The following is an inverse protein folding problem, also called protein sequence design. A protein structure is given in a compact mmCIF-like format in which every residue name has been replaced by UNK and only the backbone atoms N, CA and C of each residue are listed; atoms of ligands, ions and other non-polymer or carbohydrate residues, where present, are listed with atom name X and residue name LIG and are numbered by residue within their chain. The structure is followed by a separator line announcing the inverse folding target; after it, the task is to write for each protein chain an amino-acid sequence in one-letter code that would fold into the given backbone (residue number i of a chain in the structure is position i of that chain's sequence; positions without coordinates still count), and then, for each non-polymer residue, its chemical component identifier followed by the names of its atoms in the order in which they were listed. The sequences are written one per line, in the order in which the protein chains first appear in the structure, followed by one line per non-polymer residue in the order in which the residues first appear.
data_IF_703295622031
#
_entry.id   IF_703295622031
#
_cell.length_a   1.000
_cell.length_b   1.000
_cell.length_c   1.000
_cell.angle_alpha   90.00
_cell.angle_beta   90.00
_cell.angle_gamma   90.00
#
_symmetry.space_group_name_H-M   'P 1'
#
loop_
_entity.id
_entity.type
_entity.pdbx_description
1 polymer ?
#
# COMPACT_ATOMS: atom_id res chain seq x y z
N UNK A 1 29.45 10.36 -26.72
CA UNK A 1 28.30 9.95 -26.67
C UNK A 1 28.69 9.22 -25.15
N UNK A 2 28.21 10.30 -24.13
CA UNK A 2 28.25 8.89 -22.86
C UNK A 2 27.95 9.79 -21.80
N UNK A 3 26.96 10.68 -21.88
CA UNK A 3 25.38 11.28 -20.61
C UNK A 3 24.23 10.98 -20.46
N UNK A 4 23.83 9.24 -21.46
CA UNK A 4 23.26 8.95 -20.50
C UNK A 4 23.54 7.73 -19.32
N UNK A 5 24.47 7.30 -19.18
CA UNK A 5 24.59 6.38 -18.03
C UNK A 5 24.61 7.19 -16.94
N UNK A 6 24.65 8.12 -16.33
CA UNK A 6 24.69 9.05 -15.13
C UNK A 6 22.90 9.21 -14.61
N UNK A 7 22.12 9.14 -15.51
CA UNK A 7 20.54 9.39 -15.22
C UNK A 7 19.98 7.71 -14.49
N UNK A 8 20.38 7.05 -14.83
CA UNK A 8 19.83 5.49 -14.56
C UNK A 8 20.29 4.77 -13.19
N UNK A 9 21.29 5.37 -12.31
CA UNK A 9 22.01 5.19 -11.54
C UNK A 9 21.14 5.81 -10.16
N UNK A 10 20.78 7.18 -10.72
CA UNK A 10 19.95 7.48 -9.56
C UNK A 10 18.60 6.96 -9.30
N UNK A 11 17.88 6.29 -10.51
CA UNK A 11 17.21 5.51 -9.94
C UNK A 11 16.67 4.18 -8.96
N UNK A 12 18.16 3.90 -9.21
CA UNK A 12 18.20 2.58 -7.88
C UNK A 12 18.74 3.27 -6.66
N UNK A 13 18.97 4.10 -6.53
CA UNK A 13 19.26 4.49 -5.23
C UNK A 13 18.22 5.19 -4.04
N UNK A 14 16.98 4.96 -4.94
CA UNK A 14 15.88 5.58 -3.92
C UNK A 14 15.51 4.62 -3.00
N UNK A 15 15.61 3.34 -3.07
CA UNK A 15 15.22 1.61 -2.92
C UNK A 15 15.67 0.99 -1.77
N UNK A 16 16.64 1.80 -0.83
CA UNK A 16 17.90 1.36 0.07
C UNK A 16 17.35 1.77 1.35
N UNK A 17 16.85 2.14 1.80
CA UNK A 17 17.08 3.03 2.96
C UNK A 17 15.72 2.61 4.37
N UNK A 18 15.16 1.40 4.11
CA UNK A 18 13.82 1.16 5.31
C UNK A 18 14.21 -0.56 5.93
N UNK A 19 16.09 -0.23 6.11
CA UNK A 19 15.39 -1.24 6.86
C UNK A 19 15.28 -1.54 8.04
N UNK A 20 14.18 -1.26 8.79
CA UNK A 20 13.22 -1.64 9.85
C UNK A 20 11.90 -1.10 9.14
N UNK A 21 11.75 -1.61 8.46
CA UNK A 21 10.13 -0.77 7.98
C UNK A 21 9.11 -0.47 8.61
N UNK A 22 8.49 0.32 8.09
CA UNK A 22 7.55 0.68 9.50
C UNK A 22 6.11 0.27 9.09
N UNK A 23 5.42 0.25 9.34
CA UNK A 23 4.38 -0.32 8.63
C UNK A 23 4.15 0.10 7.05
N UNK A 24 3.90 1.36 6.98
CA UNK A 24 3.67 1.99 5.62
C UNK A 24 4.79 1.03 4.68
N UNK A 25 5.87 0.99 4.97
CA UNK A 25 6.69 0.34 3.63
C UNK A 25 6.55 -0.88 3.54
N UNK A 26 5.98 -1.92 4.79
CA UNK A 26 5.37 -3.29 4.31
C UNK A 26 3.96 -3.08 3.91
N UNK A 27 3.50 -2.25 3.88
CA UNK A 27 1.98 -1.87 3.07
C UNK A 27 1.99 -1.35 1.80
N UNK A 28 3.61 -1.21 0.90
CA UNK A 28 3.46 -0.84 -0.33
C UNK A 28 3.15 -2.13 -1.57
N UNK A 29 2.49 -1.41 -2.15
CA UNK A 29 1.74 -2.55 -3.02
C UNK A 29 0.69 -2.72 -3.65
N UNK A 30 0.40 -3.84 -4.29
CA UNK A 30 -1.02 -3.80 -4.73
C UNK A 30 -1.99 -5.34 -3.73
N UNK A 31 -3.00 -5.24 -2.83
CA UNK A 31 -3.55 -6.00 -2.13
C UNK A 31 -5.02 -6.31 -2.70
N UNK A 32 -5.36 -7.66 -2.17
CA UNK A 32 -6.90 -8.30 -2.93
C UNK A 32 -7.35 -8.63 -1.79
N UNK A 33 -8.49 -8.36 -1.53
CA UNK A 33 -9.76 -9.28 -0.73
C UNK A 33 -11.01 -9.45 -1.77
N UNK A 34 -11.15 -11.10 -1.42
CA UNK A 34 -12.13 -11.32 -2.44
C UNK A 34 -11.53 -11.92 -3.46
N UNK A 35 -11.07 -12.65 -3.73
CA UNK A 35 -10.17 -13.35 -5.32
C UNK A 35 -11.83 -13.52 -6.42
N UNK A 36 -12.59 -13.61 -6.33
CA UNK A 36 -13.80 -14.27 -6.91
C UNK A 36 -14.83 -12.70 -7.52
N UNK A 37 -16.12 -13.04 -7.95
CA UNK A 37 -16.49 -11.97 -8.27
C UNK A 37 -16.67 -10.73 -8.43
N UNK A 38 -16.84 -10.36 -6.98
CA UNK A 38 -16.67 -9.41 -6.39
C UNK A 38 -15.36 -8.88 -5.67
N UNK A 39 -14.12 -8.46 -6.44
CA UNK A 39 -12.51 -8.46 -6.28
C UNK A 39 -12.72 -6.93 -5.55
N UNK A 40 -11.98 -6.77 -4.47
CA UNK A 40 -11.82 -5.09 -4.06
C UNK A 40 -9.91 -5.40 -3.91
N UNK A 41 -9.92 -4.59 -4.18
CA UNK A 41 -8.51 -4.14 -4.83
C UNK A 41 -8.40 -2.70 -3.95
N UNK A 42 -6.82 -2.74 -3.46
CA UNK A 42 -6.60 -1.67 -2.39
C UNK A 42 -4.90 -1.49 -3.00
N UNK A 43 -4.58 -0.58 -3.90
CA UNK A 43 -3.18 -0.08 -4.00
C UNK A 43 -2.55 0.97 -2.90
N UNK A 44 -1.20 0.85 -2.97
CA UNK A 44 -0.72 1.93 -1.54
C UNK A 44 0.41 1.73 -2.40
N UNK A 45 1.00 3.36 -2.63
CA UNK A 45 2.19 4.13 -3.33
C UNK A 45 2.70 5.14 -2.10
N UNK A 46 4.03 4.97 -2.04
CA UNK A 46 4.37 6.02 -0.68
C UNK A 46 3.20 6.35 0.68
N UNK A 47 2.34 7.46 0.92
CA UNK A 47 1.35 7.66 1.57
C UNK A 47 0.29 7.01 0.83
N UNK A 48 -0.08 7.43 -0.27
CA UNK A 48 -0.81 7.93 -1.14
C UNK A 48 -1.51 6.10 -1.35
N UNK A 49 -3.07 6.24 -1.24
CA UNK A 49 -3.77 4.85 -1.74
C UNK A 49 -5.11 4.83 -2.67
N UNK A 50 -5.46 3.99 -3.25
CA UNK A 50 -6.33 3.68 -4.16
C UNK A 50 -7.29 2.52 -3.76
N UNK A 51 -8.23 2.53 -3.07
CA UNK A 51 -8.99 1.38 -3.18
C UNK A 51 -10.37 1.69 -4.39
N UNK A 52 -10.03 0.45 -5.32
CA UNK A 52 -11.21 0.02 -6.03
C UNK A 52 -12.29 -0.94 -5.24
N UNK A 53 -13.51 -0.80 -5.62
CA UNK A 53 -14.80 -1.37 -5.23
C UNK A 53 -15.54 -1.36 -6.56
N UNK A 54 -15.95 -2.58 -7.39
CA UNK A 54 -16.89 -2.85 -8.24
C UNK A 54 -16.70 -1.59 -9.49
N UNK A 55 -15.30 -1.48 -9.93
CA UNK A 55 -15.08 -0.84 -10.73
C UNK A 55 -15.14 0.94 -10.25
N UNK A 56 -15.60 1.21 -9.34
CA UNK A 56 -15.82 2.73 -8.35
C UNK A 56 -13.51 2.90 -7.39
N UNK A 57 -13.12 3.48 -8.16
CA UNK A 57 -12.36 3.95 -7.29
C UNK A 57 -12.60 5.48 -6.26
N UNK A 58 -11.69 4.42 -5.08
CA UNK A 58 -11.89 6.10 -3.84
C UNK A 58 -10.43 6.01 -3.47
N UNK A 59 -9.89 7.45 -3.71
CA UNK A 59 -8.88 7.62 -3.07
C UNK A 59 -8.12 8.05 -1.17
N UNK A 60 -6.96 7.69 -1.14
CA UNK A 60 -7.17 7.44 0.66
C UNK A 60 -5.15 7.72 0.79
N UNK A 61 -5.39 8.70 2.46
CA UNK A 61 -3.81 8.60 2.39
C UNK A 61 -3.66 7.99 3.68
N UNK A 62 -2.25 7.32 4.22
CA UNK A 62 -2.15 7.20 5.24
C UNK A 62 -1.55 7.83 6.33
N UNK A 63 -2.20 8.41 7.35
CA UNK A 63 -1.77 9.41 8.30
C UNK A 63 -1.50 8.62 9.41
N UNK A 64 -1.64 7.20 10.01
CA UNK A 64 -0.82 7.16 10.70
C UNK A 64 -0.40 5.60 11.23
N UNK A 65 1.48 5.67 11.37
CA UNK A 65 1.79 4.99 11.11
C UNK A 65 2.32 3.94 11.91
N UNK A 66 2.55 2.92 12.88
CA UNK A 66 2.84 2.21 13.49
C UNK A 66 3.33 1.23 13.08
N UNK A 67 4.54 0.48 14.58
CA UNK A 67 5.48 -0.80 13.97
C UNK A 67 4.83 -1.53 12.71
N UNK A 68 3.35 -2.17 13.09
CA UNK A 68 2.60 -3.11 11.92
C UNK A 68 1.67 -3.02 11.75
N UNK A 69 1.12 -1.38 12.05
CA UNK A 69 -0.36 -1.32 12.22
C UNK A 69 -0.44 0.08 11.40
N UNK A 70 -1.16 0.85 10.48
CA UNK A 70 -1.81 1.75 9.74
C UNK A 70 -2.82 1.94 9.81
N UNK A 71 -3.32 3.15 9.90
CA UNK A 71 -4.78 4.04 9.50
C UNK A 71 -4.78 4.34 7.85
N UNK A 72 -5.53 4.11 7.12
CA UNK A 72 -5.93 4.83 5.51
C UNK A 72 -7.02 5.61 6.01
N UNK A 73 -7.09 6.98 5.49
CA UNK A 73 -8.05 7.82 5.46
C UNK A 73 -8.50 7.95 4.17
N UNK A 74 -9.57 7.59 4.00
CA UNK A 74 -10.46 7.85 2.99
C UNK A 74 -10.99 9.29 2.40
N UNK A 75 -11.29 9.71 1.35
CA UNK A 75 -11.64 11.18 0.77
C UNK A 75 -13.20 11.24 1.38
N UNK A 76 -14.00 9.88 1.68
CA UNK A 76 -15.10 10.28 2.32
C UNK A 76 -15.34 10.55 4.07
N UNK A 77 -13.97 11.11 4.31
CA UNK A 77 -13.66 10.83 5.86
C UNK A 77 -13.75 9.53 6.84
N UNK A 78 -14.27 8.46 6.25
CA UNK A 78 -13.67 7.13 6.72
C UNK A 78 -12.59 6.68 6.69
N UNK A 79 -12.10 5.97 7.94
CA UNK A 79 -10.61 5.74 8.96
C UNK A 79 -10.78 4.08 8.47
N UNK A 80 -10.11 3.59 8.30
CA UNK A 80 -9.44 1.80 8.04
C UNK A 80 -8.47 1.51 8.84
N UNK A 81 -8.46 0.73 9.77
CA UNK A 81 -6.96 0.49 10.47
C UNK A 81 -6.65 -0.92 8.95
N UNK A 82 -5.40 -0.82 9.37
CA UNK A 82 -4.98 -2.34 8.55
C UNK A 82 -3.56 -2.75 9.37
N UNK A 83 -3.67 -3.89 9.55
CA UNK A 83 -2.43 -4.57 10.16
C UNK A 83 -2.01 -5.03 9.36
N UNK A 84 -0.55 -4.97 9.40
CA UNK A 84 0.68 -5.48 8.10
C UNK A 84 1.03 -7.15 8.74
N UNK A 85 1.14 -8.26 8.15
CA UNK A 85 1.98 -9.55 8.41
C UNK A 85 2.42 -9.95 7.02
N UNK A 86 3.51 -9.47 6.73
CA UNK A 86 4.20 -10.20 6.13
C UNK A 86 3.97 -9.77 4.53
N UNK A 87 2.87 -10.99 3.66
CA UNK A 87 2.11 -10.71 2.65
C UNK A 87 0.71 -10.53 2.45
N UNK A 88 0.17 -10.30 4.32
CA UNK A 88 -1.52 -9.91 4.22
C UNK A 88 -1.45 -8.56 5.23
N UNK A 89 -2.69 -8.13 4.55
CA UNK A 89 -3.42 -7.01 5.21
C UNK A 89 -4.49 -7.78 6.11
N UNK A 90 -4.99 -7.18 7.35
CA UNK A 90 -5.74 -7.75 7.94
C UNK A 90 -6.37 -6.19 8.77
N UNK A 91 -7.54 -6.01 8.01
CA UNK A 91 -8.99 -4.53 8.29
C UNK A 91 -9.09 -4.83 10.13
N UNK A 92 -9.55 -3.91 10.41
CA UNK A 92 -10.63 -4.16 11.89
C UNK A 92 -11.86 -5.35 11.63
N UNK A 93 -12.22 -5.04 10.87
CA UNK A 93 -13.48 -6.58 10.23
C UNK A 93 -12.68 -7.80 10.31
N UNK A 94 -11.68 -7.91 10.50
CA UNK A 94 -10.56 -9.65 10.55
C UNK A 94 -10.76 -9.80 9.04
N UNK A 95 -11.36 -8.99 7.90
CA UNK A 95 -10.85 -9.77 6.36
C UNK A 95 -9.22 -9.39 6.13
N UNK A 96 -8.86 -10.71 5.21
CA UNK A 96 -7.25 -10.79 5.17
C UNK A 96 -7.48 -10.14 3.91
N UNK A 97 -6.70 -9.19 3.34
CA UNK A 97 -5.87 -9.10 2.31
C UNK A 97 -4.74 -9.83 1.49
N UNK A 98 -4.48 -10.27 0.45
CA UNK A 98 -3.37 -10.87 -0.07
C UNK A 98 -2.55 -10.03 -0.69
N UNK A 99 -1.91 -9.92 -0.77
CA UNK A 99 -0.60 -9.05 -1.61
C UNK A 99 -0.54 -10.27 -3.27
N UNK A 100 -0.46 -8.73 -3.94
CA UNK A 100 -0.65 -9.72 -5.46
C UNK A 100 0.57 -8.91 -5.63
N UNK A 101 1.44 -9.93 -6.75
CA UNK A 101 2.62 -10.44 -7.10
C UNK A 101 2.67 -9.28 -8.15
#
# INVERSE_FOLDING_TARGET
MKKGLILVLILCVSLVLSACGNAEDKAQGKWVYKEDDEKITLKIEDSDAELTYMGLTMEGEIEKVEKDNFSLKLEDDSTVRFKVNGKELKDEDDNVWKKKD
#
